data_IF_429971416533
#
_entry.id   IF_429971416533
#
_cell.length_a   1.000
_cell.length_b   1.000
_cell.length_c   1.000
_cell.angle_alpha   90.00
_cell.angle_beta   90.00
_cell.angle_gamma   90.00
#
_symmetry.space_group_name_H-M   'P 1'
#
loop_
_entity.id
_entity.type
_entity.pdbx_description
1 polymer ?
#
# COMPACT_ATOMS: atom_id res chain seq x y z
N UNK A 1 -15.35 23.23 -24.64
CA UNK A 1 -15.73 22.39 -25.71
C UNK A 1 -16.72 22.25 -25.83
N UNK A 2 -17.89 22.19 -27.76
CA UNK A 2 -18.52 21.69 -27.46
C UNK A 2 -19.05 20.42 -27.91
N UNK A 3 -19.95 19.58 -27.41
CA UNK A 3 -19.81 18.33 -27.66
C UNK A 3 -19.75 17.90 -29.18
N UNK A 4 -20.08 18.58 -29.79
CA UNK A 4 -20.03 18.25 -31.71
C UNK A 4 -18.08 18.26 -31.71
N UNK A 5 -17.09 18.82 -31.01
CA UNK A 5 -15.94 18.67 -30.99
C UNK A 5 -15.08 17.98 -30.15
N UNK A 6 -15.80 17.36 -29.67
CA UNK A 6 -15.29 15.43 -29.29
C UNK A 6 -14.51 14.71 -30.35
N UNK A 7 -13.74 14.08 -29.94
CA UNK A 7 -13.14 13.05 -31.17
C UNK A 7 -14.07 11.53 -30.93
N UNK A 8 -14.80 11.04 -32.06
CA UNK A 8 -15.35 10.03 -31.59
C UNK A 8 -14.60 8.45 -31.46
N UNK A 9 -14.40 8.50 -29.88
CA UNK A 9 -13.59 7.87 -29.47
C UNK A 9 -14.29 7.56 -28.25
N UNK A 10 -14.26 6.41 -26.87
CA UNK A 10 -14.91 6.11 -26.32
C UNK A 10 -14.07 6.13 -24.94
N UNK A 11 -15.35 6.76 -23.76
CA UNK A 11 -14.74 7.39 -23.04
C UNK A 11 -15.55 6.65 -21.90
N UNK A 12 -14.33 6.61 -20.48
CA UNK A 12 -14.85 5.64 -19.44
C UNK A 12 -16.25 6.62 -18.74
N UNK A 13 -15.78 7.96 -18.28
CA UNK A 13 -16.74 9.05 -17.83
C UNK A 13 -16.95 10.34 -18.93
N UNK A 14 -18.49 10.47 -19.17
CA UNK A 14 -18.59 12.04 -19.72
C UNK A 14 -19.39 12.17 -19.31
N UNK A 15 -19.12 13.97 -18.72
CA UNK A 15 -20.00 14.83 -17.79
C UNK A 15 -20.48 15.94 -18.78
N UNK A 16 -21.76 15.80 -19.44
CA UNK A 16 -22.54 16.47 -20.38
C UNK A 16 -23.18 17.55 -19.76
N UNK A 17 -23.01 18.73 -20.01
CA UNK A 17 -23.24 20.05 -19.12
C UNK A 17 -24.71 20.55 -20.34
N UNK A 18 -25.76 20.63 -19.65
CA UNK A 18 -26.71 21.11 -20.06
C UNK A 18 -27.41 22.82 -19.78
N UNK A 19 -27.61 23.83 -21.14
CA UNK A 19 -27.02 25.39 -21.02
C UNK A 19 -28.27 25.60 -19.79
N UNK A 20 -27.87 26.84 -19.35
CA UNK A 20 -28.84 27.44 -18.31
C UNK A 20 -30.44 28.04 -18.89
N UNK A 21 -29.62 28.42 -20.17
CA UNK A 21 -31.09 29.09 -20.98
C UNK A 21 -31.92 28.18 -21.34
N UNK A 22 -32.08 26.98 -21.23
CA UNK A 22 -32.78 26.02 -21.48
C UNK A 22 -34.57 26.10 -20.83
N UNK A 23 -35.19 25.93 -21.97
CA UNK A 23 -37.09 25.99 -21.31
C UNK A 23 -37.27 25.25 -22.56
N UNK A 24 -36.73 24.32 -22.55
CA UNK A 24 -38.09 23.27 -23.91
C UNK A 24 -37.66 22.08 -23.65
N UNK A 25 -38.85 21.15 -24.63
CA UNK A 25 -38.83 19.65 -24.99
C UNK A 25 -37.68 19.23 -25.49
N UNK A 26 -37.35 17.98 -24.57
CA UNK A 26 -36.18 16.93 -24.55
C UNK A 26 -35.57 16.69 -25.99
N UNK A 27 -36.49 16.63 -27.38
CA UNK A 27 -36.82 16.10 -28.22
C UNK A 27 -35.40 16.48 -28.70
N UNK A 28 -34.71 17.32 -29.11
CA UNK A 28 -33.27 17.81 -29.90
C UNK A 28 -32.24 17.30 -28.89
N UNK A 29 -32.25 16.89 -27.66
CA UNK A 29 -30.78 16.33 -27.04
C UNK A 29 -30.99 14.76 -27.03
N UNK A 30 -32.01 14.03 -27.42
CA UNK A 30 -32.47 12.55 -27.48
C UNK A 30 -31.12 11.92 -28.17
N UNK A 31 -31.23 12.79 -28.93
CA UNK A 31 -29.64 11.93 -30.82
C UNK A 31 -28.77 12.65 -29.89
N UNK A 32 -28.39 13.56 -28.81
CA UNK A 32 -27.08 13.58 -28.38
C UNK A 32 -26.91 12.66 -27.13
N UNK A 33 -27.88 13.09 -26.40
CA UNK A 33 -27.89 11.88 -25.29
C UNK A 33 -27.48 10.44 -25.56
N UNK A 34 -28.37 9.95 -26.60
CA UNK A 34 -28.31 8.78 -27.02
C UNK A 34 -26.78 8.58 -27.98
N UNK A 35 -26.32 9.53 -28.59
CA UNK A 35 -24.80 9.37 -29.03
C UNK A 35 -23.72 9.57 -28.09
N UNK A 36 -23.93 10.26 -26.85
CA UNK A 36 -22.76 10.35 -25.95
C UNK A 36 -23.28 8.94 -24.87
N UNK A 37 -24.16 8.64 -24.43
CA UNK A 37 -24.50 7.33 -23.70
C UNK A 37 -23.54 5.77 -24.92
N UNK A 38 -23.73 6.67 -26.42
CA UNK A 38 -23.19 5.02 -27.04
C UNK A 38 -21.85 5.34 -26.89
N UNK A 39 -21.20 6.46 -26.70
CA UNK A 39 -20.01 6.93 -26.37
C UNK A 39 -19.55 6.75 -25.18
N UNK A 40 -19.67 6.25 -23.91
CA UNK A 40 -19.52 6.24 -22.72
C UNK A 40 -20.01 5.09 -22.24
N UNK A 41 -19.24 4.72 -21.00
CA UNK A 41 -19.49 3.76 -19.56
C UNK A 41 -20.58 4.17 -19.14
N UNK A 42 -20.05 5.85 -18.67
CA UNK A 42 -20.74 6.51 -17.59
C UNK A 42 -21.26 7.85 -17.78
N UNK A 43 -22.67 8.29 -18.31
CA UNK A 43 -22.97 9.22 -18.65
C UNK A 43 -23.63 10.40 -17.03
N UNK A 44 -22.89 10.96 -16.80
CA UNK A 44 -22.84 12.24 -16.25
C UNK A 44 -23.76 13.42 -16.69
N UNK A 45 -24.91 14.09 -16.26
CA UNK A 45 -25.69 15.10 -16.62
C UNK A 45 -25.60 15.94 -15.77
N UNK A 46 -25.08 17.37 -16.48
CA UNK A 46 -24.96 18.73 -15.98
C UNK A 46 -26.39 19.80 -15.43
N UNK A 47 -27.42 19.43 -15.15
CA UNK A 47 -28.83 20.17 -14.98
C UNK A 47 -28.57 21.71 -14.47
N UNK A 48 -29.39 22.62 -15.14
CA UNK A 48 -29.62 23.67 -14.10
C UNK A 48 -30.22 23.68 -13.40
N UNK A 49 -30.42 24.65 -12.16
CA UNK A 49 -30.83 24.31 -10.69
C UNK A 49 -32.78 24.63 -10.94
N UNK A 50 -33.15 24.99 -12.05
CA UNK A 50 -34.07 25.02 -12.02
C UNK A 50 -35.36 24.14 -13.04
N UNK A 51 -34.41 23.16 -13.30
CA UNK A 51 -34.77 22.13 -14.09
C UNK A 51 -35.74 21.08 -13.71
N UNK A 52 -37.18 21.36 -13.98
CA UNK A 52 -38.19 20.46 -13.37
C UNK A 52 -37.51 18.96 -14.36
N UNK A 53 -36.83 18.43 -14.27
CA UNK A 53 -36.98 16.98 -15.18
C UNK A 53 -37.46 15.46 -14.10
N UNK A 54 -37.54 15.09 -15.11
CA UNK A 54 -38.48 13.67 -14.44
C UNK A 54 -36.93 12.66 -14.55
N UNK A 55 -36.15 11.74 -13.57
CA UNK A 55 -35.42 11.47 -13.52
C UNK A 55 -35.31 9.70 -14.05
N UNK A 56 -36.69 9.38 -14.29
CA UNK A 56 -37.27 8.35 -14.74
C UNK A 56 -36.63 8.10 -16.83
N UNK A 57 -37.27 9.76 -16.95
CA UNK A 57 -36.59 9.98 -18.55
C UNK A 57 -35.42 10.11 -18.89
N UNK A 58 -34.58 10.60 -17.98
CA UNK A 58 -33.18 10.84 -18.11
C UNK A 58 -32.67 8.94 -17.85
N UNK A 59 -32.84 8.54 -17.25
CA UNK A 59 -32.45 7.64 -17.22
C UNK A 59 -32.79 6.39 -18.04
N UNK A 60 -34.18 6.59 -18.99
CA UNK A 60 -34.59 5.80 -19.97
C UNK A 60 -33.60 6.51 -21.48
N UNK A 61 -33.27 7.66 -21.28
CA UNK A 61 -32.13 7.92 -21.73
C UNK A 61 -30.58 7.98 -22.14
N UNK A 62 -30.82 6.90 -21.43
CA UNK A 62 -28.62 6.39 -21.06
C UNK A 62 -28.41 7.46 -20.05
N UNK A 63 -28.60 8.09 -19.08
CA UNK A 63 -28.01 8.87 -18.14
C UNK A 63 -27.78 8.23 -16.72
N UNK A 64 -26.45 7.89 -16.48
CA UNK A 64 -26.41 7.02 -15.53
C UNK A 64 -26.86 7.77 -13.78
N UNK A 65 -26.41 9.03 -14.01
CA UNK A 65 -26.69 9.98 -12.78
C UNK A 65 -26.46 11.42 -13.22
N UNK A 66 -27.32 12.88 -12.49
CA UNK A 66 -27.38 13.28 -12.99
C UNK A 66 -27.09 14.45 -11.96
N UNK A 67 -26.35 15.75 -11.94
CA UNK A 67 -26.10 16.73 -10.69
C UNK A 67 -26.67 17.88 -11.23
N UNK A 68 -27.63 18.82 -10.43
CA UNK A 68 -27.83 20.24 -10.61
C UNK A 68 -26.31 21.35 -10.38
N UNK A 69 -26.31 21.98 -11.21
CA UNK A 69 -25.74 23.39 -11.16
C UNK A 69 -25.53 24.23 -9.75
N UNK A 70 -24.64 24.90 -9.00
CA UNK A 70 -23.42 24.38 -9.58
C UNK A 70 -22.93 23.34 -8.89
N UNK A 71 -21.93 22.57 -10.52
CA UNK A 71 -21.26 21.72 -10.15
C UNK A 71 -20.09 21.80 -8.92
N UNK A 72 -20.36 21.26 -7.05
CA UNK A 72 -19.10 20.94 -6.50
C UNK A 72 -18.34 20.01 -6.10
N UNK A 73 -17.33 19.71 -5.78
CA UNK A 73 -16.47 18.68 -5.30
C UNK A 73 -17.36 17.92 -4.88
N UNK A 74 -18.28 18.51 -3.76
CA UNK A 74 -18.68 17.67 -2.53
C UNK A 74 -19.85 16.78 -3.04
N UNK A 75 -20.44 17.39 -4.36
CA UNK A 75 -21.60 16.72 -5.16
C UNK A 75 -20.81 15.83 -6.38
N UNK A 76 -19.68 16.23 -6.99
CA UNK A 76 -19.45 15.76 -8.13
C UNK A 76 -18.38 14.23 -7.62
N UNK A 77 -17.58 14.32 -6.80
CA UNK A 77 -16.58 13.21 -6.45
C UNK A 77 -17.67 12.10 -6.23
N UNK A 78 -18.40 12.15 -5.03
CA UNK A 78 -19.42 10.87 -4.87
C UNK A 78 -19.99 10.41 -6.26
N UNK A 79 -20.66 10.80 -7.17
CA UNK A 79 -21.45 10.86 -8.12
C UNK A 79 -20.03 10.08 -9.69
N UNK A 80 -18.81 10.77 -8.88
CA UNK A 80 -17.98 10.28 -10.11
C UNK A 80 -17.58 8.70 -9.15
N UNK A 81 -17.14 8.54 -7.76
CA UNK A 81 -16.95 7.39 -7.09
C UNK A 81 -17.80 6.30 -7.33
N UNK A 82 -19.02 6.57 -8.01
CA UNK A 82 -20.16 5.80 -7.85
C UNK A 82 -19.85 5.02 -9.18
N UNK A 83 -19.14 5.43 -10.37
CA UNK A 83 -19.19 4.60 -11.19
C UNK A 83 -17.87 3.98 -11.31
N UNK A 84 -17.09 4.34 -10.69
CA UNK A 84 -15.54 3.20 -10.18
C UNK A 84 -17.01 1.98 -9.44
N UNK A 85 -17.80 2.45 -8.55
CA UNK A 85 -18.05 1.58 -7.87
C UNK A 85 -18.73 -0.28 -8.40
N UNK A 86 -19.57 1.01 -9.68
CA UNK A 86 -20.22 -0.17 -10.33
C UNK A 86 -19.73 -0.95 -11.75
N UNK A 87 -18.14 -0.12 -12.19
CA UNK A 87 -17.63 -0.78 -13.07
C UNK A 87 -16.66 -1.96 -12.07
N UNK A 88 -16.26 -1.37 -11.11
CA UNK A 88 -14.93 -2.15 -10.02
C UNK A 88 -16.39 -2.69 -9.32
N UNK A 89 -16.94 -4.15 -9.55
CA UNK A 89 -17.42 -5.15 -9.25
C UNK A 89 -16.46 -6.32 -8.71
N UNK A 90 -15.44 -5.86 -8.75
CA UNK A 90 -14.19 -6.35 -8.28
C UNK A 90 -12.60 -5.32 -8.22
N UNK A 91 -12.40 -4.60 -7.20
CA UNK A 91 -11.70 -3.61 -6.93
C UNK A 91 -10.66 -4.44 -6.48
N UNK A 92 -9.75 -5.28 -7.14
CA UNK A 92 -8.61 -5.53 -6.35
C UNK A 92 -7.87 -4.42 -6.18
N UNK A 93 -7.55 -3.62 -5.22
CA UNK A 93 -6.87 -3.11 -3.93
C UNK A 93 -5.56 -2.68 -5.49
N UNK A 94 -5.73 -1.73 -5.90
CA UNK A 94 -4.46 -0.88 -6.58
C UNK A 94 -3.07 -2.19 -6.74
N UNK A 95 -3.07 -2.66 -8.05
CA UNK A 95 -2.15 -3.44 -8.08
C UNK A 95 -0.71 -2.14 -8.89
N UNK A 96 -0.33 -1.59 -8.00
CA UNK A 96 0.93 -1.40 -7.79
C UNK A 96 1.99 -2.05 -8.52
N UNK A 97 1.99 -2.42 -10.04
CA UNK A 97 3.11 -3.20 -10.53
C UNK A 97 4.19 -3.22 -10.03
N UNK A 98 4.64 -2.09 -9.02
CA UNK A 98 5.61 -2.34 -8.13
C UNK A 98 5.86 -3.28 -6.90
N UNK A 99 4.21 -3.54 -6.15
CA UNK A 99 4.75 -3.71 -5.28
C UNK A 99 4.14 -5.56 -4.72
N UNK A 100 5.11 -6.19 -3.87
CA UNK A 100 4.94 -7.67 -4.35
C UNK A 100 4.36 -8.10 -3.84
N UNK A 101 3.11 -9.30 -4.21
CA UNK A 101 1.73 -9.92 -4.21
C UNK A 101 2.19 -10.69 -2.52
N UNK A 102 2.09 -9.58 -1.53
CA UNK A 102 2.81 -10.35 -0.16
C UNK A 102 2.07 -9.64 0.83
N UNK A 103 1.70 -10.72 1.57
CA UNK A 103 1.04 -10.14 3.11
C UNK A 103 2.05 -10.38 4.48
N UNK A 104 2.85 -8.95 4.75
CA UNK A 104 3.99 -9.14 6.06
C UNK A 104 3.29 -8.49 7.03
N UNK A 105 3.86 -9.12 8.41
CA UNK A 105 3.71 -8.59 9.54
C UNK A 105 4.59 -8.55 9.78
N UNK A 106 4.76 -6.95 10.63
CA UNK A 106 5.77 -6.57 11.56
C UNK A 106 5.50 -6.09 12.70
N UNK A 107 6.05 -6.39 13.50
CA UNK A 107 6.49 -6.70 15.10
C UNK A 107 7.52 -5.69 16.27
N UNK A 108 7.28 -4.65 16.58
CA UNK A 108 7.78 -3.93 17.73
C UNK A 108 7.18 -3.22 18.56
N UNK A 109 7.75 -3.63 19.87
CA UNK A 109 6.93 -2.64 21.05
C UNK A 109 7.08 -1.59 21.34
N UNK A 110 8.11 -0.96 20.12
CA UNK A 110 8.68 0.51 19.74
C UNK A 110 7.67 1.02 18.92
N UNK A 111 6.64 2.15 19.23
CA UNK A 111 6.26 2.34 17.80
C UNK A 111 6.71 3.60 16.85
N UNK A 112 7.86 3.90 17.57
CA UNK A 112 8.57 5.16 16.24
C UNK A 112 9.52 3.84 15.24
N UNK A 113 9.51 2.38 15.72
CA UNK A 113 10.32 1.51 14.98
C UNK A 113 9.50 1.03 13.41
N UNK A 114 8.24 0.90 14.80
CA UNK A 114 6.71 -0.02 14.28
C UNK A 114 6.21 0.80 12.76
N UNK A 115 6.24 2.07 12.98
CA UNK A 115 5.86 3.41 11.78
C UNK A 115 6.95 3.21 10.87
N UNK A 116 7.96 3.18 11.13
CA UNK A 116 9.27 3.17 10.15
C UNK A 116 9.70 2.11 9.22
N UNK A 117 9.35 0.55 10.14
CA UNK A 117 9.06 -0.17 9.35
C UNK A 117 7.28 -0.52 8.18
N UNK A 118 6.76 -0.11 8.80
CA UNK A 118 5.23 -0.20 8.20
C UNK A 118 5.36 1.17 6.88
N UNK A 119 6.21 2.28 6.68
CA UNK A 119 6.71 3.52 5.79
C UNK A 119 7.25 2.18 4.83
N UNK A 120 8.26 1.74 5.31
CA UNK A 120 9.43 1.11 4.53
C UNK A 120 8.46 -0.40 3.35
N UNK A 121 7.49 -0.86 4.41
CA UNK A 121 6.87 -2.01 3.75
C UNK A 121 5.92 -1.52 2.46
N UNK A 122 4.44 -0.49 3.10
CA UNK A 122 3.87 0.43 2.34
C UNK A 122 4.06 -0.08 1.06
N UNK A 123 5.21 0.70 0.61
CA UNK A 123 5.46 1.07 -0.62
C UNK A 123 6.23 -0.17 -1.30
N UNK A 124 5.93 -1.06 -0.62
CA UNK A 124 7.26 -2.48 -1.26
C UNK A 124 6.16 -3.98 -1.65
N UNK A 125 4.95 -4.04 -0.59
CA UNK A 125 4.05 -4.88 -0.29
C UNK A 125 2.76 -4.50 -0.34
N UNK A 126 1.75 -5.67 -1.20
CA UNK A 126 0.38 -5.07 -0.66
C UNK A 126 -0.16 -5.25 0.66
N UNK A 127 -0.28 -5.93 1.25
CA UNK A 127 -0.32 -6.03 2.86
C UNK A 127 0.16 -6.24 4.19
N UNK A 128 0.19 -5.23 5.11
CA UNK A 128 1.51 -5.01 6.01
C UNK A 128 0.42 -4.95 7.37
N UNK A 129 0.44 -5.89 8.50
CA UNK A 129 0.12 -6.03 9.63
C UNK A 129 0.64 -5.21 10.29
N UNK A 130 0.78 -4.26 11.26
CA UNK A 130 1.43 -3.42 12.11
C UNK A 130 0.73 -4.39 13.84
N UNK A 131 2.11 -5.07 14.40
CA UNK A 131 1.73 -5.64 15.47
C UNK A 131 2.93 -4.53 16.93
N UNK A 132 2.21 -4.24 18.25
CA UNK A 132 2.73 -3.73 19.05
C UNK A 132 3.23 -4.49 19.97
N UNK A 133 3.05 -5.78 20.03
CA UNK A 133 3.59 -6.55 21.00
C UNK A 133 3.40 -7.88 20.46
N UNK A 134 4.32 -8.87 20.70
CA UNK A 134 3.95 -10.63 20.66
C UNK A 134 2.61 -11.17 20.93
N UNK A 135 1.80 -10.97 21.86
CA UNK A 135 1.19 -11.20 22.11
C UNK A 135 -0.55 -11.14 20.83
N UNK A 136 0.06 -9.72 20.48
CA UNK A 136 -0.89 -9.41 19.67
C UNK A 136 -0.36 -9.90 18.27
N UNK A 137 0.93 -10.28 17.70
CA UNK A 137 1.18 -10.95 16.76
C UNK A 137 0.69 -12.39 16.53
N UNK A 138 0.68 -13.15 18.23
CA UNK A 138 -0.01 -14.66 17.86
C UNK A 138 -0.93 -14.53 17.53
N UNK A 139 -1.99 -13.29 17.82
CA UNK A 139 -3.30 -13.16 18.34
C UNK A 139 -4.06 -12.97 16.39
N UNK A 140 -3.04 -11.87 16.02
CA UNK A 140 -2.89 -11.70 14.22
C UNK A 140 -3.11 -13.11 13.73
N UNK A 141 -1.96 -14.09 14.11
CA UNK A 141 -1.55 -15.17 13.10
C UNK A 141 -1.95 -16.08 12.85
N UNK A 142 -3.37 -16.22 14.11
CA UNK A 142 -4.62 -17.12 14.37
C UNK A 142 -5.64 -16.82 13.19
N UNK A 143 -5.68 -15.41 12.90
CA UNK A 143 -7.09 -14.89 12.21
C UNK A 143 -6.79 -14.78 10.83
N UNK A 144 -6.00 -14.69 10.48
CA UNK A 144 -5.40 -14.68 8.74
C UNK A 144 -3.87 -15.43 8.72
N UNK A 145 -3.44 -15.87 7.17
CA UNK A 145 -1.98 -16.50 7.15
C UNK A 145 -1.32 -15.06 6.84
N UNK A 146 0.14 -15.14 6.80
CA UNK A 146 0.94 -14.24 6.42
C UNK A 146 2.39 -14.95 5.46
N UNK A 147 2.59 -14.33 4.47
CA UNK A 147 3.79 -14.74 3.56
C UNK A 147 5.06 -14.51 4.33
N UNK A 148 5.33 -13.62 5.45
CA UNK A 148 6.31 -13.28 5.94
C UNK A 148 6.10 -12.40 7.28
N UNK A 149 6.85 -12.62 8.13
CA UNK A 149 7.00 -11.55 10.13
C UNK A 149 8.01 -11.34 10.39
N UNK A 150 7.59 -10.41 10.30
CA UNK A 150 9.52 -9.38 11.03
C UNK A 150 9.13 -9.44 12.10
N UNK A 151 9.86 -9.64 13.36
CA UNK A 151 9.39 -9.97 14.55
C UNK A 151 10.63 -9.52 15.42
N UNK A 152 10.22 -8.10 16.24
CA UNK A 152 11.49 -7.76 17.17
C UNK A 152 11.66 -8.97 18.46
N UNK A 153 12.86 -9.07 18.56
CA UNK A 153 13.17 -9.81 19.61
C UNK A 153 13.06 -9.74 20.95
N UNK A 154 13.71 -8.14 21.23
CA UNK A 154 13.23 -7.50 22.62
C UNK A 154 11.81 -7.05 23.20
N UNK A 155 11.32 -7.51 23.41
CA UNK A 155 9.54 -6.83 23.81
C UNK A 155 9.71 -7.27 24.97
N UNK A 156 8.68 -6.28 25.70
CA UNK A 156 7.91 -7.20 26.83
C UNK A 156 6.72 -7.95 27.07
N UNK A 157 7.09 -8.05 28.52
CA UNK A 157 6.30 -9.45 28.56
C UNK A 157 6.68 -10.59 27.35
N UNK A 158 5.80 -10.87 26.67
CA UNK A 158 6.29 -11.75 25.80
C UNK A 158 7.58 -11.15 24.53
N UNK A 159 8.67 -12.16 24.43
CA UNK A 159 9.38 -12.06 23.36
C UNK A 159 9.84 -12.66 22.29
N UNK A 160 9.93 -12.03 20.99
CA UNK A 160 10.17 -12.59 19.84
C UNK A 160 10.17 -14.13 19.35
N UNK A 161 11.48 -14.38 20.81
CA UNK A 161 11.19 -15.98 19.92
C UNK A 161 10.27 -17.21 20.61
N UNK A 162 9.27 -16.62 21.94
CA UNK A 162 8.22 -17.26 22.06
C UNK A 162 7.29 -16.79 21.49
N UNK A 163 6.43 -15.48 21.45
CA UNK A 163 6.38 -15.67 20.13
C UNK A 163 6.13 -16.83 18.50
N UNK A 164 7.25 -16.37 17.89
CA UNK A 164 7.73 -17.21 17.27
C UNK A 164 7.70 -19.07 17.88
N UNK A 165 7.80 -19.20 18.75
CA UNK A 165 7.39 -20.83 18.79
C UNK A 165 5.76 -21.45 19.00
N UNK A 166 4.91 -20.00 19.38
CA UNK A 166 3.48 -20.01 19.23
C UNK A 166 2.68 -20.00 17.86
N UNK A 167 3.73 -19.15 16.62
CA UNK A 167 2.97 -18.71 15.70
C UNK A 167 3.42 -20.22 15.15
N UNK A 168 4.32 -21.28 15.30
CA UNK A 168 4.33 -22.52 14.42
C UNK A 168 4.03 -23.13 14.78
N UNK A 169 2.79 -23.47 15.92
CA UNK A 169 2.05 -24.04 16.30
C UNK A 169 1.31 -24.27 15.61
N UNK A 170 0.56 -22.83 15.08
CA UNK A 170 -0.62 -22.74 14.19
C UNK A 170 -0.78 -23.24 12.78
N UNK A 171 -1.74 -24.08 12.61
CA UNK A 171 -1.34 -25.28 11.50
C UNK A 171 -1.36 -24.37 9.95
N UNK A 172 -1.74 -23.03 9.95
CA UNK A 172 -1.65 -22.06 8.56
C UNK A 172 -0.28 -21.09 8.83
N UNK A 173 0.55 -21.47 9.72
CA UNK A 173 1.73 -20.54 9.69
C UNK A 173 3.04 -21.37 9.85
N UNK A 174 2.87 -22.68 10.23
CA UNK A 174 4.17 -23.44 10.40
C UNK A 174 5.28 -23.32 9.32
N UNK A 175 5.02 -22.84 8.20
CA UNK A 175 5.36 -22.42 6.92
C UNK A 175 6.35 -21.21 6.85
N UNK A 176 5.33 -20.76 7.11
CA UNK A 176 5.59 -19.01 7.30
C UNK A 176 7.07 -18.36 8.08
N UNK A 177 7.75 -18.12 7.07
CA UNK A 177 9.57 -17.62 7.43
C UNK A 177 9.06 -16.33 8.16
N UNK A 178 9.86 -16.39 9.42
CA UNK A 178 9.90 -15.52 10.73
C UNK A 178 11.89 -14.88 10.56
N UNK A 179 11.72 -13.51 10.23
CA UNK A 179 13.00 -12.95 10.12
C UNK A 179 13.09 -11.87 11.39
N UNK A 180 13.93 -12.53 12.06
CA UNK A 180 14.47 -11.47 13.47
C UNK A 180 14.72 -10.33 13.27
N UNK A 181 14.50 -9.65 13.79
CA UNK A 181 14.78 -7.98 14.05
C UNK A 181 15.26 -7.72 15.23
N UNK A 182 16.87 -7.05 15.11
CA UNK A 182 17.54 -7.06 16.41
C UNK A 182 18.27 -5.45 16.33
N UNK A 183 18.36 -5.24 17.86
CA UNK A 183 19.42 -4.06 17.45
C UNK A 183 21.08 -4.84 17.84
N UNK A 184 21.48 -5.95 17.82
CA UNK A 184 22.95 -6.56 18.02
C UNK A 184 22.83 -7.44 16.87
N UNK A 185 23.76 -7.18 15.99
CA UNK A 185 23.85 -7.95 14.91
C UNK A 185 25.59 -8.93 15.17
N UNK A 186 25.33 -9.14 16.42
CA UNK A 186 27.23 -9.88 16.39
C UNK A 186 26.47 -11.38 15.91
N UNK A 187 28.26 -11.89 15.70
CA UNK A 187 28.25 -13.11 15.89
C UNK A 187 28.71 -14.25 16.79
N UNK A 188 26.97 -14.99 16.95
CA UNK A 188 26.70 -15.71 17.96
C UNK A 188 25.41 -15.61 18.40
N UNK A 189 24.93 -14.17 18.38
CA UNK A 189 23.17 -14.59 18.41
C UNK A 189 22.49 -15.18 17.14
N UNK A 190 22.63 -15.13 16.18
CA UNK A 190 22.60 -15.97 14.73
C UNK A 190 22.11 -17.51 14.77
N UNK A 191 23.10 -17.92 15.45
CA UNK A 191 23.51 -20.08 15.24
C UNK A 191 22.05 -20.04 17.01
N UNK A 192 21.75 -18.82 17.75
CA UNK A 192 20.54 -18.98 18.51
C UNK A 192 19.03 -18.55 17.87
N UNK A 193 19.30 -18.32 17.17
CA UNK A 193 17.99 -17.10 16.19
C UNK A 193 17.15 -18.77 15.38
N UNK A 194 18.52 -19.24 14.41
CA UNK A 194 18.45 -19.81 13.42
C UNK A 194 18.20 -21.30 14.15
N UNK A 195 18.53 -21.46 15.93
CA UNK A 195 18.40 -22.80 16.60
C UNK A 195 16.48 -22.60 16.79
N UNK A 196 16.23 -21.48 17.38
CA UNK A 196 14.94 -21.41 17.93
C UNK A 196 14.02 -21.46 15.98
N UNK A 197 14.68 -21.60 15.34
CA UNK A 197 14.17 -21.48 14.15
C UNK A 197 12.98 -20.84 13.28
N UNK A 198 14.25 -19.07 13.79
CA UNK A 198 13.89 -18.40 12.56
C UNK A 198 14.95 -18.55 11.55
N UNK A 199 14.07 -17.71 10.27
CA UNK A 199 14.44 -18.18 9.12
C UNK A 199 15.76 -17.09 8.51
N UNK A 200 15.92 -15.86 9.31
CA UNK A 200 17.39 -14.77 8.82
C UNK A 200 16.98 -14.08 10.21
N UNK A 201 17.72 -12.93 9.99
CA UNK A 201 17.92 -11.61 10.58
C UNK A 201 17.73 -10.84 10.08
N UNK A 202 17.67 -9.83 10.93
CA UNK A 202 17.88 -7.99 10.50
C UNK A 202 18.01 -7.08 11.47
N UNK A 203 19.07 -6.71 10.97
CA UNK A 203 19.97 -5.48 12.23
C UNK A 203 19.04 -4.16 12.35
N UNK A 204 19.13 -3.69 13.54
CA UNK A 204 18.10 -2.15 13.60
C UNK A 204 19.44 -1.24 13.12
N UNK A 205 19.24 -0.20 13.01
CA UNK A 205 18.18 0.28 12.53
C UNK A 205 17.95 -0.30 10.71
N UNK A 206 17.21 -0.26 10.54
CA UNK A 206 16.46 -1.17 9.36
C UNK A 206 16.58 -0.17 8.14
N UNK A 207 17.46 -0.89 7.19
CA UNK A 207 17.84 -0.24 5.74
C UNK A 207 16.80 -0.92 4.91
N UNK A 208 16.33 -0.07 4.19
CA UNK A 208 15.32 -0.03 2.87
C UNK A 208 15.92 -1.60 1.79
N UNK A 209 17.27 -1.21 1.56
CA UNK A 209 17.59 -1.83 0.58
C UNK A 209 18.05 -3.93 0.97
N UNK A 210 18.30 -3.33 2.38
CA UNK A 210 18.42 -4.79 3.00
C UNK A 210 16.90 -5.84 3.10
N UNK A 211 15.88 -4.40 4.01
CA UNK A 211 14.64 -4.73 4.00
C UNK A 211 13.73 -5.37 2.28
N UNK A 212 14.42 -4.83 1.13
CA UNK A 212 13.79 -5.02 -0.15
C UNK A 212 14.34 -6.46 -0.49
N UNK A 213 15.53 -6.27 -0.49
CA UNK A 213 16.35 -7.83 -0.63
C UNK A 213 15.95 -8.91 -0.02
N UNK A 214 15.23 -8.93 1.38
CA UNK A 214 14.87 -9.72 2.43
C UNK A 214 13.51 -10.16 1.43
N UNK A 215 12.78 -9.60 0.85
CA UNK A 215 11.32 -9.27 0.63
C UNK A 215 11.29 -10.13 -0.72
N UNK A 216 12.21 -9.49 -1.65
CA UNK A 216 12.54 -10.32 -2.99
C UNK A 216 12.87 -12.05 -2.07
N UNK A 217 13.55 -12.18 -1.60
CA UNK A 217 14.18 -13.54 -1.11
C UNK A 217 12.97 -14.83 -0.62
N UNK A 218 12.20 -14.08 0.41
CA UNK A 218 11.06 -15.02 0.60
C UNK A 218 9.45 -14.52 0.10
N UNK A 219 9.90 -14.61 -1.54
CA UNK A 219 8.51 -13.96 -1.86
C UNK A 219 7.66 -15.37 -2.08
N UNK A 220 6.70 -15.64 -1.90
CA UNK A 220 5.44 -16.47 -2.44
C UNK A 220 5.75 -17.15 -3.65
N UNK A 221 6.03 -18.60 -4.23
CA UNK A 221 6.37 -19.13 -5.14
C UNK A 221 8.07 -19.09 -5.89
N UNK A 222 8.80 -18.56 -5.06
CA UNK A 222 10.14 -18.12 -5.26
C UNK A 222 10.77 -19.62 -4.10
N UNK A 223 10.37 -20.81 -4.06
CA UNK A 223 11.27 -21.76 -3.28
C UNK A 223 11.52 -22.60 -4.09
N UNK A 224 12.84 -21.95 -4.53
CA UNK A 224 13.71 -22.64 -5.90
C UNK A 224 14.85 -22.17 -5.66
N UNK A 225 15.32 -23.28 -4.34
CA UNK A 225 16.91 -23.18 -3.80
C UNK A 225 17.11 -23.68 -2.58
N UNK A 226 16.98 -25.19 -3.09
CA UNK A 226 18.10 -26.00 -2.31
C UNK A 226 19.44 -25.17 -1.75
N UNK A 227 18.94 -25.02 -0.09
CA UNK A 227 20.25 -24.40 0.36
C UNK A 227 21.57 -25.00 0.42
N UNK A 228 22.58 -24.10 -0.75
CA UNK A 228 23.88 -25.33 0.18
C UNK A 228 24.65 -23.87 0.49
N UNK A 229 24.80 -23.85 1.33
CA UNK A 229 25.89 -23.14 2.73
C UNK A 229 27.05 -23.04 1.35
N UNK A 230 27.34 -21.55 0.81
CA UNK A 230 28.37 -21.08 0.66
C UNK A 230 28.76 -19.66 1.27
N UNK A 231 29.81 -19.95 2.50
CA UNK A 231 30.64 -19.29 3.01
C UNK A 231 31.40 -18.06 2.19
N UNK A 232 30.81 -16.81 2.07
CA UNK A 232 32.26 -16.16 1.48
C UNK A 232 31.27 -14.16 2.11
N UNK A 233 32.60 -14.10 3.20
CA UNK A 233 32.13 -12.94 3.73
C UNK A 233 33.13 -11.63 2.98
N UNK A 234 32.12 -10.48 3.02
CA UNK A 234 33.57 -8.85 2.80
C UNK A 234 33.55 -8.58 4.18
N UNK A 235 34.42 -8.38 4.17
CA UNK A 235 35.39 -7.90 5.76
C UNK A 235 35.18 -6.43 5.37
N UNK A 236 34.35 -5.55 6.17
CA UNK A 236 34.75 -4.44 6.22
C UNK A 236 35.06 -3.78 7.43
N UNK A 237 36.69 -3.17 7.06
CA UNK A 237 37.89 -2.39 7.76
C UNK A 237 37.12 -1.20 8.78
N UNK A 238 36.48 -0.94 9.62
CA UNK A 238 36.03 0.36 10.23
C UNK A 238 37.10 1.12 11.20
N UNK A 239 38.00 1.89 10.73
CA UNK A 239 38.90 2.88 11.85
C UNK A 239 38.28 3.65 12.91
N UNK A 240 39.04 3.03 13.87
CA UNK A 240 38.16 3.47 15.30
C UNK A 240 38.64 5.31 15.70
N UNK A 241 39.30 5.62 15.02
CA UNK A 241 39.50 6.71 15.16
C UNK A 241 39.37 8.23 14.51
N UNK A 242 37.84 8.09 13.90
CA UNK A 242 37.58 9.42 14.01
C UNK A 242 35.92 9.85 14.35
N UNK A 243 35.99 10.68 15.33
CA UNK A 243 35.18 11.16 16.36
C UNK A 243 34.11 11.99 15.79
N UNK A 244 34.49 12.64 14.54
CA UNK A 244 33.27 12.97 13.65
C UNK A 244 33.35 13.33 12.53
N UNK A 245 31.96 12.64 11.64
CA UNK A 245 32.18 12.77 10.07
C UNK A 245 30.62 13.36 9.84
N UNK A 246 31.29 14.60 9.47
CA UNK A 246 30.29 15.76 9.00
C UNK A 246 29.14 15.16 7.90
N UNK A 247 30.11 14.36 7.04
CA UNK A 247 29.42 13.29 5.78
C UNK A 247 28.85 12.34 5.85
N UNK A 248 28.61 11.56 7.02
CA UNK A 248 28.22 10.65 7.66
C UNK A 248 26.51 11.49 8.21
N UNK A 249 26.81 11.97 8.42
CA UNK A 249 25.52 13.23 9.26
C UNK A 249 24.55 13.52 8.24
N UNK A 250 25.41 14.19 7.23
CA UNK A 250 24.48 14.33 5.87
C UNK A 250 23.99 13.38 5.11
N UNK A 251 24.90 12.11 4.86
CA UNK A 251 24.22 11.32 4.48
C UNK A 251 23.38 10.24 4.96
N UNK A 252 22.79 10.13 6.26
CA UNK A 252 22.00 10.39 7.49
C UNK A 252 20.78 11.66 7.35
N UNK A 253 21.05 12.10 7.03
CA UNK A 253 20.09 13.28 6.76
C UNK A 253 19.22 13.44 5.13
N UNK A 254 19.89 12.56 4.40
CA UNK A 254 19.36 12.64 3.09
C UNK A 254 19.79 13.59 2.37
N UNK A 255 21.04 14.22 2.51
CA UNK A 255 21.75 15.37 1.92
C UNK A 255 21.05 16.92 2.90
N UNK A 256 20.41 17.17 3.67
CA UNK A 256 19.34 18.09 4.47
C UNK A 256 20.65 18.80 5.42
N UNK A 257 21.01 19.63 5.10
CA UNK A 257 22.32 19.77 6.23
C UNK A 257 21.88 20.80 7.44
N UNK A 258 20.50 21.28 7.97
CA UNK A 258 19.91 21.58 8.63
C UNK A 258 19.66 20.44 9.50
N UNK A 259 18.94 19.18 8.83
CA UNK A 259 18.96 18.72 9.82
C UNK A 259 20.08 17.58 10.22
N UNK A 260 21.13 17.39 9.25
CA UNK A 260 22.15 17.06 9.82
C UNK A 260 23.11 17.50 11.06
N UNK A 261 22.45 18.97 11.00
CA UNK A 261 23.10 19.59 11.88
C UNK A 261 22.77 19.81 13.79
N UNK A 262 21.32 19.63 13.30
CA UNK A 262 20.58 18.93 14.90
C UNK A 262 20.79 17.48 15.40
N UNK A 263 20.89 16.45 14.51
CA UNK A 263 21.52 15.12 14.61
C UNK A 263 22.64 14.84 15.57
N UNK A 264 23.84 16.46 14.88
CA UNK A 264 25.02 16.46 15.85
C UNK A 264 24.95 17.40 17.31
N UNK A 265 24.12 18.05 17.65
CA UNK A 265 23.71 18.60 18.82
C UNK A 265 23.39 17.52 20.33
#
# INVERSE_FOLDING_TARGET
PTFSALANDHYDILLLGIPVTFTGELTMQQERLAKAASMTDYLLLALPCHAQINAEELKNDGAAACLLKPLTATRLLPALTEYCRLTHQSLPLENDEHKLPMTVMAVDDNPANLKLIGVLLEDQVQHVELCTSGAEAVEQAKQMQFDLILMDIQMPGMDGIRACELIRQLPHQQQTPVIAVTAHAMAGQKEKLLGAGMYDYLAKPIDEEELHSLLLRYKPGHIGGTYTITAESPEISVNQNATFDWQLALRQAAGKPDLARDMLQ
#
